data_IF_173752229094
#
_entry.id   IF_173752229094
#
_cell.length_a   1.000
_cell.length_b   1.000
_cell.length_c   1.000
_cell.angle_alpha   90.00
_cell.angle_beta   90.00
_cell.angle_gamma   90.00
#
_symmetry.space_group_name_H-M   'P 1'
#
loop_
_entity.id
_entity.type
_entity.pdbx_description
1 polymer ?
#
# COMPACT_ATOMS: atom_id res chain seq x y z
N UNK A 1 26.95 4.44 8.02
CA UNK A 1 25.96 4.45 7.17
C UNK A 1 24.96 3.31 7.24
N UNK A 2 23.77 3.93 7.33
CA UNK A 2 22.17 3.23 7.52
C UNK A 2 22.09 2.48 6.72
N UNK A 3 22.71 1.06 6.29
CA UNK A 3 22.64 -0.36 5.62
C UNK A 3 21.35 -1.11 5.85
N UNK A 4 20.87 -1.35 4.46
CA UNK A 4 19.82 -2.26 4.79
C UNK A 4 19.64 -3.36 5.77
N UNK A 5 19.16 -3.11 7.08
CA UNK A 5 18.94 -4.40 7.58
C UNK A 5 18.33 -5.43 7.10
N UNK A 6 18.35 -6.50 7.76
CA UNK A 6 17.45 -7.38 7.90
C UNK A 6 16.07 -7.16 8.17
N UNK A 7 15.69 -5.78 8.91
CA UNK A 7 14.22 -5.25 9.18
C UNK A 7 14.58 -4.86 8.10
N UNK A 8 14.79 -4.10 7.30
CA UNK A 8 14.76 -3.06 6.39
C UNK A 8 14.86 -1.73 6.49
N UNK A 9 14.82 -0.87 5.61
CA UNK A 9 15.26 0.46 5.71
C UNK A 9 13.63 1.44 6.58
N UNK A 10 14.41 2.10 7.54
CA UNK A 10 13.30 2.89 8.05
C UNK A 10 12.58 3.72 7.06
N UNK A 11 13.58 4.43 6.35
CA UNK A 11 13.28 5.82 5.44
C UNK A 11 11.95 5.38 4.36
N UNK A 12 12.45 3.57 3.95
CA UNK A 12 11.72 3.25 2.69
C UNK A 12 10.22 2.79 3.26
N UNK A 13 9.69 2.42 4.88
CA UNK A 13 8.83 2.73 5.46
C UNK A 13 8.24 3.67 5.30
N UNK A 14 8.69 4.67 5.80
CA UNK A 14 8.48 5.98 5.85
C UNK A 14 7.52 6.32 4.96
N UNK A 15 8.33 6.43 3.65
CA UNK A 15 7.89 7.02 1.90
C UNK A 15 6.88 6.23 1.99
N UNK A 16 6.72 5.06 1.94
CA UNK A 16 5.52 4.19 1.45
C UNK A 16 4.37 4.65 2.40
N UNK A 17 4.46 4.44 3.92
CA UNK A 17 3.18 5.09 4.50
C UNK A 17 2.92 6.52 4.30
N UNK A 18 3.76 7.58 3.26
CA UNK A 18 3.31 8.75 3.15
C UNK A 18 2.83 9.01 1.34
N UNK A 19 3.17 7.64 0.70
CA UNK A 19 2.66 7.37 -0.48
C UNK A 19 1.17 6.93 -0.42
N UNK A 20 1.37 6.10 0.92
CA UNK A 20 -0.39 5.88 0.59
C UNK A 20 -1.01 6.78 1.61
N UNK A 21 -0.87 7.80 2.71
CA UNK A 21 -1.36 8.64 2.63
C UNK A 21 -2.09 9.47 1.86
N UNK A 22 -1.00 9.45 0.58
CA UNK A 22 -1.50 10.90 0.10
C UNK A 22 -2.35 9.90 -1.52
N UNK A 23 -2.40 8.52 -1.52
CA UNK A 23 -3.42 8.14 -2.53
C UNK A 23 -4.63 7.81 -1.80
N UNK A 24 -4.57 7.00 -0.42
CA UNK A 24 -5.72 6.59 0.13
C UNK A 24 -7.14 7.63 -0.27
N UNK A 25 -6.94 8.54 0.00
CA UNK A 25 -8.11 9.68 -0.83
C UNK A 25 -8.54 9.09 -1.96
N UNK A 26 -8.12 9.49 -2.77
CA UNK A 26 -8.14 9.01 -4.23
C UNK A 26 -8.42 7.44 -4.63
N UNK A 27 -7.86 6.26 -4.36
CA UNK A 27 -8.45 4.64 -3.88
C UNK A 27 -9.31 4.67 -3.21
N UNK A 28 -9.76 5.34 -2.07
CA UNK A 28 -11.33 4.92 -1.75
C UNK A 28 -12.45 5.39 -2.41
N UNK A 29 -11.83 6.35 -3.24
CA UNK A 29 -13.08 6.60 -3.82
C UNK A 29 -13.34 5.94 -5.14
N UNK A 30 -12.54 5.46 -5.90
CA UNK A 30 -12.38 4.37 -6.73
C UNK A 30 -13.49 3.30 -6.75
N UNK A 31 -14.29 2.59 -7.97
CA UNK A 31 -15.14 1.44 -7.56
C UNK A 31 -14.41 0.47 -7.79
N UNK A 32 -12.64 0.41 -7.51
CA UNK A 32 -12.34 -1.10 -7.39
C UNK A 32 -12.38 -1.75 -5.91
N UNK A 33 -12.05 -3.25 -6.03
CA UNK A 33 -12.09 -3.93 -5.09
C UNK A 33 -11.23 -3.29 -4.23
N UNK A 34 -10.14 -2.75 -4.41
CA UNK A 34 -8.98 -1.96 -3.87
C UNK A 34 -10.24 -0.98 -3.02
N UNK A 35 -10.50 -0.19 -3.13
CA UNK A 35 -11.30 0.83 -2.84
C UNK A 35 -12.20 0.71 -2.08
N UNK A 36 -13.44 -0.45 -2.47
CA UNK A 36 -14.85 -1.22 -1.33
C UNK A 36 -13.48 -1.35 -0.09
N UNK A 37 -12.48 -2.37 -0.32
CA UNK A 37 -11.24 -2.62 0.91
C UNK A 37 -11.84 -1.99 2.10
N UNK A 38 -10.98 -0.17 0.95
CA UNK A 38 -10.46 0.79 2.27
C UNK A 38 -11.71 1.69 2.60
N UNK A 39 -12.63 1.68 1.93
CA UNK A 39 -14.00 2.19 2.41
C UNK A 39 -14.36 1.53 3.61
N UNK A 40 -14.30 0.01 3.59
CA UNK A 40 -14.96 -0.99 4.90
C UNK A 40 -13.56 -0.94 6.00
N UNK A 41 -12.55 -0.61 5.91
CA UNK A 41 -11.69 -0.53 6.49
C UNK A 41 -11.85 1.09 7.59
N UNK A 42 -12.09 1.99 6.42
CA UNK A 42 -12.48 3.15 7.44
C UNK A 42 -13.54 3.59 7.98
N UNK A 43 -14.35 2.57 8.03
CA UNK A 43 -15.69 2.11 8.93
C UNK A 43 -15.43 1.68 10.06
N UNK A 44 -14.69 0.79 10.06
CA UNK A 44 -14.12 0.23 11.05
C UNK A 44 -12.69 0.61 12.06
N UNK A 45 -11.89 1.41 11.29
CA UNK A 45 -10.49 1.97 11.52
C UNK A 45 -10.16 3.18 11.41
N UNK A 46 -9.25 3.76 12.57
CA UNK A 46 -9.01 4.72 12.55
C UNK A 46 -8.05 5.49 11.02
N UNK A 47 -8.32 6.09 10.26
CA UNK A 47 -7.57 6.95 9.70
C UNK A 47 -6.15 6.56 9.33
N UNK A 48 -5.42 6.57 10.56
CA UNK A 48 -3.83 5.91 10.63
C UNK A 48 -3.54 4.62 10.38
N UNK A 49 -4.67 4.05 10.56
CA UNK A 49 -4.27 2.25 10.76
C UNK A 49 -4.72 2.24 9.40
N UNK A 50 -5.79 2.71 8.95
CA UNK A 50 -6.31 2.35 7.28
C UNK A 50 -4.93 2.85 6.82
N UNK A 51 -4.36 3.91 6.60
CA UNK A 51 -2.95 4.55 6.06
C UNK A 51 -1.48 3.32 6.26
N UNK A 52 -1.60 2.55 7.27
CA UNK A 52 -0.89 1.59 7.59
C UNK A 52 -1.05 0.25 7.01
N UNK A 53 -2.32 -0.10 6.70
CA UNK A 53 -2.70 -0.98 6.10
C UNK A 53 -2.91 -0.70 4.51
N UNK A 54 -2.70 0.04 4.17
CA UNK A 54 -2.81 0.55 2.50
C UNK A 54 -1.30 0.45 2.45
N UNK A 55 -0.38 0.85 3.15
CA UNK A 55 1.30 0.57 2.65
C UNK A 55 1.73 -0.74 2.72
N UNK A 56 1.22 -1.59 3.79
CA UNK A 56 1.85 -2.74 4.13
C UNK A 56 1.00 -3.92 2.87
N UNK A 57 -0.12 -3.67 2.07
CA UNK A 57 -0.46 -4.19 0.63
C UNK A 57 0.21 -4.03 -0.05
N UNK A 58 0.68 -2.49 -0.40
CA UNK A 58 1.44 -1.82 -1.29
C UNK A 58 3.01 -2.26 -1.10
N UNK A 59 3.26 -2.59 0.14
CA UNK A 59 4.94 -2.89 0.07
C UNK A 59 4.79 -4.83 -0.30
N UNK A 60 3.80 -5.43 -0.28
CA UNK A 60 3.48 -7.31 -0.61
C UNK A 60 3.00 -6.75 -1.77
N UNK A 61 2.80 -6.13 -2.65
CA UNK A 61 2.45 -5.95 -3.95
C UNK A 61 3.98 -5.63 -4.98
N UNK A 62 4.60 -4.94 -4.11
CA UNK A 62 6.05 -4.73 -4.43
C UNK A 62 6.92 -5.35 -4.55
N UNK A 63 6.94 -6.35 -3.67
CA UNK A 63 7.61 -7.29 -2.81
C UNK A 63 7.53 -8.41 -3.94
N UNK A 64 5.92 -8.99 -4.27
CA UNK A 64 5.76 -10.18 -5.16
C UNK A 64 6.23 -9.75 -6.87
N UNK A 65 6.16 -8.59 -7.22
CA UNK A 65 6.26 -8.16 -8.39
C UNK A 65 7.85 -8.91 -8.88
N UNK A 66 8.55 -7.58 -7.48
CA UNK A 66 10.41 -7.94 -7.67
C UNK A 66 10.74 -9.69 -7.41
N UNK A 67 9.97 -10.16 -6.75
CA UNK A 67 10.31 -11.83 -6.51
C UNK A 67 10.09 -12.90 -7.73
N UNK A 68 8.86 -12.02 -8.29
CA UNK A 68 8.26 -12.67 -9.72
C UNK A 68 8.90 -12.43 -10.81
N UNK A 69 9.75 -11.18 -11.11
CA UNK A 69 10.14 -10.43 -11.99
C UNK A 69 9.29 -9.60 -12.78
N UNK A 70 8.20 -9.25 -11.96
CA UNK A 70 6.76 -9.36 -13.29
C UNK A 70 6.35 -7.99 -13.26
N UNK A 71 6.41 -6.87 -14.22
CA UNK A 71 5.81 -5.86 -14.22
C UNK A 71 4.20 -5.59 -13.18
N UNK A 72 3.54 -3.97 -13.23
CA UNK A 72 2.74 -4.15 -12.12
C UNK A 72 2.17 -3.67 -13.46
N UNK A 73 0.90 -4.32 -13.15
CA UNK A 73 -0.33 -4.60 -14.17
C UNK A 73 -1.58 -3.83 -13.23
N UNK A 74 -2.16 -2.59 -13.69
CA UNK A 74 -3.33 -1.81 -12.97
C UNK A 74 -4.92 -2.66 -13.10
N UNK A 75 -4.86 -3.57 -14.52
CA UNK A 75 -6.16 -3.83 -14.93
C UNK A 75 -5.83 -5.07 -13.60
N UNK A 76 -5.14 -5.69 -13.20
CA UNK A 76 -4.87 -6.39 -11.84
C UNK A 76 -5.48 -5.96 -10.77
N UNK A 77 -5.81 -4.99 -10.40
CA UNK A 77 -6.06 -3.97 -9.12
C UNK A 77 -7.46 -3.56 -9.66
N UNK A 78 -7.94 -3.28 -10.71
CA UNK A 78 -9.35 -3.06 -11.20
C UNK A 78 -10.54 -3.95 -11.48
N UNK A 79 -9.64 -5.14 -11.38
CA UNK A 79 -10.80 -6.35 -11.77
C UNK A 79 -11.49 -6.98 -10.01
#
# INVERSE_FOLDING_TARGET
MLGITKRGSRYLRKNLIQGARASLPTMSKSDTRLGAWLRGLLSRSHHNTVVVALAAKMARIVWALLRHERTYDPAAQAA
#
